data_IF_266349280377
#
_entry.id   IF_266349280377
#
_cell.length_a   1.000
_cell.length_b   1.000
_cell.length_c   1.000
_cell.angle_alpha   90.00
_cell.angle_beta   90.00
_cell.angle_gamma   90.00
#
_symmetry.space_group_name_H-M   'P 1'
#
loop_
_entity.id
_entity.type
_entity.pdbx_description
1 polymer ?
#
# COMPACT_ATOMS: atom_id res chain seq x y z
N UNK A 1 -16.71 -12.20 9.02
CA UNK A 1 -15.20 -11.50 9.70
C UNK A 1 -14.77 -11.43 8.76
N UNK A 2 -14.84 -9.72 8.46
CA UNK A 2 -14.03 -9.26 7.37
C UNK A 2 -12.26 -9.37 8.11
N UNK A 3 -11.41 -9.54 7.70
CA UNK A 3 -10.26 -9.51 8.01
C UNK A 3 -9.01 -8.36 7.05
N UNK A 4 -8.25 -7.86 8.05
CA UNK A 4 -7.40 -6.82 7.64
C UNK A 4 -6.22 -8.00 7.04
N UNK A 5 -5.61 -8.02 6.20
CA UNK A 5 -4.28 -9.14 5.85
C UNK A 5 -3.13 -8.35 5.85
N UNK A 6 -3.54 -7.02 5.18
CA UNK A 6 -1.95 -5.64 5.00
C UNK A 6 -2.40 -4.55 4.47
N UNK A 7 -1.31 -3.71 5.99
CA UNK A 7 -1.65 -2.23 5.97
C UNK A 7 -0.09 -1.92 5.36
N UNK A 8 -0.52 -1.06 4.27
CA UNK A 8 0.89 -0.11 3.67
C UNK A 8 0.45 1.46 3.71
N UNK A 9 1.22 2.20 4.16
CA UNK A 9 1.34 3.60 3.77
C UNK A 9 1.87 3.64 1.78
N UNK A 10 1.38 4.20 1.92
CA UNK A 10 1.33 4.60 -0.13
C UNK A 10 1.87 5.55 -0.16
N UNK A 11 1.53 6.63 0.08
CA UNK A 11 2.03 7.81 0.37
C UNK A 11 2.28 8.74 0.96
N UNK A 12 3.25 9.34 1.71
CA UNK A 12 3.94 10.07 2.91
C UNK A 12 3.04 11.29 3.17
N UNK A 13 1.91 11.97 2.21
CA UNK A 13 0.51 12.75 1.88
C UNK A 13 -0.27 11.82 2.02
N UNK A 14 -1.44 12.67 1.95
CA UNK A 14 -2.91 12.58 1.36
C UNK A 14 -3.01 11.68 0.15
N UNK A 15 -3.32 10.78 0.06
CA UNK A 15 -4.09 9.59 -1.13
C UNK A 15 -5.57 10.84 -1.29
N UNK A 16 -5.72 11.00 -2.61
CA UNK A 16 -7.15 11.89 -3.37
C UNK A 16 -7.48 10.29 -3.82
N UNK A 17 -7.18 9.64 -4.22
CA UNK A 17 -8.06 8.54 -5.36
C UNK A 17 -6.99 6.97 -5.32
N UNK A 18 -7.71 6.11 -6.01
CA UNK A 18 -7.48 4.40 -5.50
C UNK A 18 -7.97 4.65 -7.15
N UNK A 19 -7.64 3.56 -7.91
CA UNK A 19 -7.67 2.76 -8.95
C UNK A 19 -7.02 1.16 -9.02
N UNK A 20 -8.41 0.34 -9.06
CA UNK A 20 -7.93 -1.08 -8.98
C UNK A 20 -7.92 -1.39 -10.28
N UNK A 21 -6.65 -2.23 -11.18
CA UNK A 21 -7.20 -3.12 -12.32
C UNK A 21 -6.58 -4.39 -12.21
N UNK A 22 -7.75 -5.19 -12.23
CA UNK A 22 -8.41 -6.62 -11.69
C UNK A 22 -6.93 -7.64 -12.74
N UNK A 23 -7.00 -7.40 -14.01
CA UNK A 23 -6.81 -8.74 -14.69
C UNK A 23 -5.26 -8.05 -14.77
N UNK A 24 -4.44 -6.89 -14.48
CA UNK A 24 -2.77 -7.18 -14.34
C UNK A 24 -2.31 -7.18 -13.03
N UNK A 25 -3.05 -7.47 -12.03
CA UNK A 25 -3.27 -7.41 -10.22
C UNK A 25 -2.54 -6.12 -9.78
N UNK A 26 -2.72 -4.97 -10.18
CA UNK A 26 -2.56 -3.91 -9.99
C UNK A 26 -3.16 -3.07 -9.38
N UNK A 27 -2.92 -2.36 -8.40
CA UNK A 27 -3.63 -1.33 -7.37
C UNK A 27 -2.70 0.47 -7.76
N UNK A 28 -3.25 1.22 -8.53
CA UNK A 28 -2.39 2.83 -8.48
C UNK A 28 -3.38 3.64 -7.60
N UNK A 29 -2.46 4.34 -7.27
CA UNK A 29 -2.62 5.64 -5.74
C UNK A 29 -2.26 6.87 -6.20
N UNK A 30 -2.69 7.62 -6.22
CA UNK A 30 -2.95 9.00 -6.28
C UNK A 30 -2.64 9.85 -4.72
N UNK A 31 -1.65 10.86 -4.61
CA UNK A 31 -1.21 12.04 -3.81
C UNK A 31 -1.36 13.53 -4.25
N UNK A 32 -1.66 14.19 -3.08
CA UNK A 32 -1.60 15.77 -3.44
C UNK A 32 -0.07 16.24 -3.37
N UNK A 33 0.86 14.85 -3.29
CA UNK A 33 2.10 15.03 -3.42
C UNK A 33 2.69 15.61 -5.04
N UNK A 34 1.25 15.26 -5.96
CA UNK A 34 1.72 15.52 -7.42
C UNK A 34 1.86 13.66 -7.77
N UNK A 35 2.37 12.45 -7.20
CA UNK A 35 3.23 11.24 -7.31
C UNK A 35 1.52 10.45 -7.47
N UNK A 36 1.68 9.87 -8.53
CA UNK A 36 0.97 8.51 -8.76
C UNK A 36 1.83 7.35 -9.03
N UNK A 37 1.68 6.24 -7.65
CA UNK A 37 2.18 5.22 -7.52
C UNK A 37 1.30 4.06 -7.94
N UNK A 38 2.13 3.14 -7.84
CA UNK A 38 1.23 1.68 -8.31
C UNK A 38 1.80 0.15 -7.64
N UNK A 39 1.16 -0.25 -7.54
CA UNK A 39 1.48 -1.46 -6.52
C UNK A 39 1.20 -2.51 -6.83
N UNK A 40 1.13 -3.71 -6.57
CA UNK A 40 0.91 -5.23 -6.86
C UNK A 40 -0.48 -5.18 -6.01
N UNK A 41 -1.65 -5.82 -6.58
CA UNK A 41 -2.71 -5.63 -5.34
C UNK A 41 -2.89 -6.81 -3.97
N UNK A 42 -2.38 -7.75 -4.48
CA UNK A 42 -2.18 -9.34 -3.48
C UNK A 42 -1.26 -8.90 -2.55
N UNK A 43 0.15 -8.84 -3.11
CA UNK A 43 1.02 -8.31 -2.06
C UNK A 43 1.74 -7.01 -2.01
N UNK A 44 1.30 -6.22 -2.27
CA UNK A 44 1.12 -5.06 -2.07
C UNK A 44 2.15 -4.31 -2.41
N UNK A 45 3.14 -5.34 -3.14
CA UNK A 45 4.61 -4.34 -3.66
C UNK A 45 4.76 -3.19 -4.45
N UNK A 46 5.61 -2.35 -3.76
CA UNK A 46 6.13 -1.23 -5.50
C UNK A 46 6.59 -1.15 -6.14
N UNK A 47 5.76 -1.45 -7.41
CA UNK A 47 5.96 -1.48 -8.67
C UNK A 47 6.62 -0.01 -9.34
N UNK A 48 6.54 1.27 -8.86
CA UNK A 48 7.11 2.07 -9.17
C UNK A 48 6.28 3.50 -9.17
N UNK A 49 6.33 4.89 -10.00
CA UNK A 49 5.54 5.78 -9.83
C UNK A 49 5.88 6.40 -11.48
N UNK A 50 4.51 6.97 -11.72
CA UNK A 50 4.87 7.76 -13.22
C UNK A 50 5.86 8.67 -13.28
N UNK A 51 5.95 9.14 -14.67
CA UNK A 51 7.57 9.61 -15.08
C UNK A 51 8.59 9.22 -14.80
N UNK A 52 8.87 7.86 -14.25
CA UNK A 52 9.75 7.28 -13.79
C UNK A 52 10.59 6.92 -15.16
N UNK A 53 12.21 6.81 -15.31
CA UNK A 53 12.94 6.39 -16.56
C UNK A 53 12.57 5.12 -16.91
N UNK A 54 12.45 3.91 -15.73
CA UNK A 54 12.25 2.74 -16.28
C UNK A 54 10.89 2.59 -16.49
N UNK A 55 10.67 1.67 -17.50
CA UNK A 55 9.36 0.47 -17.59
C UNK A 55 8.63 0.02 -15.74
N UNK A 56 7.24 -0.02 -16.31
CA UNK A 56 6.84 -0.91 -15.17
C UNK A 56 7.42 -2.35 -15.36
N UNK A 57 8.03 -3.16 -14.76
CA UNK A 57 8.16 -5.16 -14.34
C UNK A 57 6.94 -5.20 -13.96
N UNK A 58 5.61 -5.96 -14.38
CA UNK A 58 4.56 -6.11 -13.39
C UNK A 58 4.98 -8.31 -13.23
N UNK A 59 5.44 -8.35 -13.89
CA UNK A 59 6.36 -10.13 -13.70
C UNK A 59 7.43 -9.93 -12.79
N UNK A 60 8.04 -8.99 -12.69
CA UNK A 60 8.97 -9.28 -11.09
C UNK A 60 8.72 -8.81 -10.21
N UNK A 61 8.46 -9.58 -9.17
CA UNK A 61 7.96 -9.71 -7.78
C UNK A 61 9.23 -9.81 -7.07
N UNK A 62 10.51 -10.15 -7.59
CA UNK A 62 11.90 -10.30 -6.84
C UNK A 62 11.81 -9.78 -5.73
N UNK A 63 11.60 -8.34 -5.94
CA UNK A 63 11.97 -7.00 -5.48
C UNK A 63 11.45 -6.10 -4.63
N UNK A 64 11.29 -6.41 -3.21
CA UNK A 64 10.56 -5.33 -2.13
C UNK A 64 11.20 -3.63 -2.12
N UNK A 65 11.08 -3.02 -3.28
CA UNK A 65 11.24 -1.78 -3.07
C UNK A 65 10.48 -1.10 -2.50
N UNK A 66 11.08 -0.19 -1.30
CA UNK A 66 9.92 0.65 -1.09
C UNK A 66 10.22 2.03 -1.25
N UNK A 67 8.94 2.72 -1.81
CA UNK A 67 9.18 4.31 -2.34
C UNK A 67 10.20 5.16 -1.17
N UNK A 68 11.08 5.75 -1.54
CA UNK A 68 12.37 6.33 -0.73
C UNK A 68 11.59 7.46 0.10
N UNK A 69 10.51 8.02 0.17
CA UNK A 69 9.71 8.72 1.34
C UNK A 69 9.02 7.75 2.19
N UNK A 70 8.71 6.54 1.75
CA UNK A 70 7.99 6.04 3.15
C UNK A 70 8.82 5.05 3.73
N UNK A 71 8.97 4.81 5.07
CA UNK A 71 10.03 3.85 5.92
C UNK A 71 9.28 3.14 6.62
N UNK A 72 7.63 3.34 6.50
CA UNK A 72 7.00 2.25 7.26
C UNK A 72 6.96 1.00 6.32
N UNK A 73 7.53 -0.25 6.77
CA UNK A 73 7.16 -1.78 6.27
C UNK A 73 6.07 -1.92 6.87
N UNK A 74 5.75 -2.99 5.58
CA UNK A 74 3.95 -3.41 5.42
C UNK A 74 3.89 -4.32 7.08
N UNK A 75 2.98 -3.83 7.95
CA UNK A 75 2.49 -4.52 8.95
C UNK A 75 1.97 -5.89 8.64
N UNK A 76 2.98 -6.78 8.36
CA UNK A 76 1.90 -7.86 8.42
C UNK A 76 1.27 -8.32 9.95
N UNK A 77 -0.47 -8.00 10.18
CA UNK A 77 -0.49 -8.40 11.61
C UNK A 77 -0.11 -9.96 11.64
N UNK A 78 0.92 -10.74 11.93
CA UNK A 78 0.98 -12.04 12.81
C UNK A 78 0.35 -11.58 14.36
N UNK A 79 -0.53 -13.07 14.59
CA UNK A 79 -1.01 -13.06 15.55
C UNK A 79 -0.09 -12.21 16.60
N UNK A 80 -1.06 -11.83 17.98
CA UNK A 80 -0.05 -10.92 18.53
C UNK A 80 0.85 -11.29 18.94
N UNK A 81 2.02 -10.78 19.22
CA UNK A 81 3.46 -10.84 19.81
C UNK A 81 3.16 -10.14 21.27
N UNK A 82 3.84 -9.94 21.78
CA UNK A 82 3.55 -9.28 23.33
C UNK A 82 4.41 -7.97 23.59
N UNK A 83 5.13 -7.68 22.37
CA UNK A 83 6.16 -6.36 22.46
C UNK A 83 5.81 -5.78 21.09
N UNK A 84 4.96 -4.96 20.95
CA UNK A 84 5.62 -3.79 19.94
C UNK A 84 4.26 -2.93 19.96
N UNK A 85 4.98 -1.39 20.79
CA UNK A 85 4.70 -0.46 21.61
C UNK A 85 3.39 -0.05 20.26
N UNK A 86 2.50 -0.03 20.55
CA UNK A 86 1.26 0.68 20.10
C UNK A 86 1.05 1.92 19.58
N UNK A 87 2.29 2.49 18.26
CA UNK A 87 1.77 3.57 17.64
C UNK A 87 0.57 3.87 17.69
N UNK A 88 -0.34 4.27 17.88
CA UNK A 88 -1.48 4.82 18.12
C UNK A 88 -1.61 5.34 16.16
N UNK A 89 -1.67 4.91 15.33
CA UNK A 89 -1.98 5.37 14.33
C UNK A 89 -3.68 6.03 14.26
N UNK A 90 -4.04 6.85 13.81
CA UNK A 90 -5.46 7.64 13.56
C UNK A 90 -6.30 6.92 12.40
N UNK A 91 -6.01 5.87 12.03
CA UNK A 91 -6.53 5.20 10.72
C UNK A 91 -6.95 3.85 10.75
N UNK A 92 -7.81 4.01 11.70
CA UNK A 92 -8.93 2.01 12.11
C UNK A 92 -9.77 2.29 10.88
N UNK A 93 -9.32 1.64 9.97
CA UNK A 93 -10.41 1.19 9.22
C UNK A 93 -11.84 0.48 9.71
N UNK A 94 -12.93 1.77 9.70
CA UNK A 94 -14.16 1.54 10.15
C UNK A 94 -14.80 1.09 9.30
N UNK A 95 -15.47 -0.24 9.24
CA UNK A 95 -16.15 -0.37 8.05
C UNK A 95 -17.87 -0.37 8.84
N UNK A 96 -18.42 0.70 8.01
CA UNK A 96 -19.98 0.66 8.39
C UNK A 96 -20.75 -0.47 7.79
N UNK A 97 -21.00 -1.31 9.44
CA UNK A 97 -21.46 -2.22 9.25
C UNK A 97 -23.39 -2.29 8.94
N UNK A 98 -24.20 -1.40 8.88
CA UNK A 98 -25.27 -0.74 8.38
C UNK A 98 -25.40 -0.54 6.77
N UNK A 99 -25.20 -1.38 5.88
CA UNK A 99 -25.74 -1.31 4.24
C UNK A 99 -25.65 -2.96 3.63
#
# INVERSE_FOLDING_TARGET
QIKEELCRRAHSNEVVDLFHEEEKNVVVTASIDGSVRLWHAMNGYYLGYFRQPRKFELSDNSWLVLPCDVNNFPTTMKEESKHMEKKKFEYPLILDRDK
#
